data_IF_287799586036
#
_entry.id   IF_287799586036
#
_cell.length_a   1.000
_cell.length_b   1.000
_cell.length_c   1.000
_cell.angle_alpha   90.00
_cell.angle_beta   90.00
_cell.angle_gamma   90.00
#
_symmetry.space_group_name_H-M   'P 1'
#
loop_
_entity.id
_entity.type
_entity.pdbx_description
1 polymer ?
#
# COMPACT_ATOMS: atom_id res chain seq x y z
N UNK A 1 12.53 -25.20 -14.40
CA UNK A 1 11.98 -23.85 -14.91
C UNK A 1 11.41 -22.87 -13.81
N UNK A 2 11.65 -21.73 -13.35
CA UNK A 2 11.23 -21.31 -12.14
C UNK A 2 9.69 -20.75 -12.93
N UNK A 3 8.21 -20.83 -11.86
CA UNK A 3 7.69 -20.19 -12.42
C UNK A 3 7.15 -18.66 -13.09
N UNK A 4 7.88 -17.71 -12.49
CA UNK A 4 7.84 -16.39 -13.18
C UNK A 4 8.13 -16.01 -14.82
N UNK A 5 9.23 -17.33 -15.42
CA UNK A 5 9.40 -17.53 -16.14
C UNK A 5 8.18 -17.10 -17.43
N UNK A 6 7.22 -17.76 -17.48
CA UNK A 6 5.93 -17.68 -18.21
C UNK A 6 5.33 -15.74 -18.05
N UNK A 7 6.09 -15.20 -17.64
CA UNK A 7 5.38 -13.89 -17.39
C UNK A 7 6.16 -12.99 -17.38
N UNK A 8 7.84 -13.09 -18.29
CA UNK A 8 8.66 -11.85 -18.11
C UNK A 8 7.58 -11.01 -18.53
N UNK A 9 8.75 -9.63 -18.27
CA UNK A 9 8.48 -8.51 -18.88
C UNK A 9 9.95 -8.28 -20.13
N UNK A 10 9.22 -8.67 -21.65
CA UNK A 10 9.77 -8.51 -22.56
C UNK A 10 10.82 -7.42 -22.81
N UNK A 11 12.32 -7.32 -22.78
CA UNK A 11 13.52 -6.34 -22.32
C UNK A 11 14.22 -6.38 -23.83
N UNK A 12 14.87 -5.31 -24.36
CA UNK A 12 14.32 -3.82 -24.28
C UNK A 12 13.01 -4.19 -24.61
N UNK A 13 12.01 -2.68 -24.05
CA UNK A 13 10.65 -2.85 -24.01
C UNK A 13 10.07 -2.39 -25.35
N UNK A 14 9.23 -3.36 -26.19
CA UNK A 14 9.24 -3.24 -27.35
C UNK A 14 7.89 -1.78 -28.06
N UNK A 15 8.34 -1.65 -28.99
CA UNK A 15 7.70 0.28 -29.27
C UNK A 15 6.18 -0.19 -29.20
N UNK A 16 6.03 -1.40 -29.50
CA UNK A 16 4.22 -1.49 -29.42
C UNK A 16 4.63 -2.76 -27.99
N UNK A 17 4.06 -2.68 -27.10
CA UNK A 17 3.62 -4.19 -26.40
C UNK A 17 2.97 -3.75 -24.82
N UNK A 18 3.46 -4.45 -23.82
CA UNK A 18 2.34 -3.46 -22.29
C UNK A 18 3.68 -4.52 -21.53
N UNK A 19 4.84 -4.14 -21.92
CA UNK A 19 6.32 -3.83 -21.01
C UNK A 19 6.39 -2.36 -20.38
N UNK A 20 6.10 -1.93 -19.56
CA UNK A 20 6.05 -0.29 -19.41
C UNK A 20 7.04 -0.04 -18.24
N UNK A 21 7.12 1.14 -17.89
CA UNK A 21 8.29 1.51 -16.79
C UNK A 21 6.88 1.98 -15.67
N UNK A 22 8.09 1.56 -14.44
CA UNK A 22 7.51 1.61 -13.41
C UNK A 22 8.39 2.18 -12.22
N UNK A 23 7.56 3.52 -12.32
CA UNK A 23 7.22 4.49 -11.46
C UNK A 23 6.74 4.61 -10.12
N UNK A 24 5.63 4.38 -10.22
CA UNK A 24 5.00 4.39 -9.29
C UNK A 24 3.50 3.19 -8.84
N UNK A 25 3.42 3.11 -7.94
CA UNK A 25 1.99 2.25 -7.43
C UNK A 25 1.43 2.61 -6.61
N UNK A 26 -0.02 2.25 -6.44
CA UNK A 26 -0.89 2.94 -5.52
C UNK A 26 -1.67 1.83 -4.76
N UNK A 27 -2.18 1.98 -3.68
CA UNK A 27 -3.40 1.30 -2.74
C UNK A 27 -4.27 1.71 -2.95
N UNK A 28 -5.63 1.49 -3.15
CA UNK A 28 -6.92 1.82 -3.26
C UNK A 28 -7.69 1.17 -2.14
N UNK A 29 -8.27 2.05 -1.99
CA UNK A 29 -9.37 1.68 -0.54
C UNK A 29 -10.72 2.29 -0.51
N UNK A 30 -11.33 2.28 -0.06
CA UNK A 30 -13.29 2.36 0.52
C UNK A 30 -12.59 3.77 1.21
N UNK A 31 -13.48 4.65 1.21
CA UNK A 31 -13.78 6.10 1.80
C UNK A 31 -13.61 5.71 3.44
N UNK A 32 -14.15 5.23 4.04
CA UNK A 32 -14.21 4.80 5.06
C UNK A 32 -12.83 4.14 5.77
N UNK A 33 -12.33 3.74 5.23
CA UNK A 33 -10.98 3.27 5.30
C UNK A 33 -9.77 4.03 4.88
N UNK A 34 -9.42 4.83 3.73
CA UNK A 34 -9.13 5.82 3.75
C UNK A 34 -8.62 7.07 4.76
N UNK A 35 -9.84 7.32 5.49
CA UNK A 35 -10.32 8.45 6.49
C UNK A 35 -9.04 7.51 7.78
N UNK A 36 -9.51 6.41 8.11
CA UNK A 36 -8.49 5.48 9.02
C UNK A 36 -7.28 5.90 8.78
N UNK A 37 -6.60 5.30 7.44
CA UNK A 37 -5.55 5.73 6.75
C UNK A 37 -4.41 7.08 7.46
N UNK A 38 -5.27 7.78 7.00
CA UNK A 38 -4.85 9.20 7.09
C UNK A 38 -4.43 9.17 8.57
N UNK A 39 -6.29 9.08 9.82
CA UNK A 39 -5.27 9.39 10.99
C UNK A 39 -4.48 8.69 11.67
N UNK A 40 -4.38 7.42 11.35
CA UNK A 40 -2.94 6.20 11.68
C UNK A 40 -1.65 6.94 10.74
N UNK A 41 -1.84 7.98 9.86
CA UNK A 41 -0.61 8.29 9.49
C UNK A 41 -0.04 6.74 8.33
N UNK A 42 -0.62 5.84 8.59
CA UNK A 42 -0.05 4.99 7.49
C UNK A 42 -1.07 4.05 7.10
N UNK A 43 -0.82 3.34 5.60
CA UNK A 43 -1.52 1.95 5.44
C UNK A 43 -0.96 0.70 6.22
N UNK A 44 -1.74 0.18 7.14
CA UNK A 44 -1.30 -0.94 8.25
C UNK A 44 -1.70 -2.04 7.01
N UNK A 45 -0.29 -2.95 7.34
CA UNK A 45 -0.23 -4.21 6.77
C UNK A 45 -1.77 -5.12 7.28
N UNK A 46 -2.08 -5.83 6.38
CA UNK A 46 -2.73 -6.93 6.93
C UNK A 46 -2.92 -8.34 6.04
N UNK A 47 -3.22 -9.35 6.77
CA UNK A 47 -3.80 -10.45 6.59
C UNK A 47 -4.00 -10.75 5.16
N UNK A 48 -3.71 -11.70 4.06
CA UNK A 48 -4.45 -11.94 3.12
C UNK A 48 -4.96 -13.37 3.24
N UNK A 49 -6.88 -12.95 2.78
CA UNK A 49 -7.87 -13.90 3.11
C UNK A 49 -8.18 -14.88 2.21
N UNK A 50 -7.84 -14.74 1.22
CA UNK A 50 -8.03 -15.54 -0.50
C UNK A 50 -7.15 -16.24 -0.33
N UNK A 51 -7.19 -16.88 -1.77
CA UNK A 51 -6.45 -18.08 -2.18
C UNK A 51 -5.10 -18.03 -2.34
N UNK A 52 -4.36 -17.33 -1.88
CA UNK A 52 -3.16 -16.92 -1.50
C UNK A 52 -2.21 -18.09 -1.23
N UNK A 53 -0.80 -18.25 -1.66
CA UNK A 53 -0.05 -18.83 -0.57
C UNK A 53 0.22 -18.24 0.49
N UNK A 54 0.42 -16.18 0.34
CA UNK A 54 0.06 -15.74 1.71
C UNK A 54 -0.94 -16.05 2.87
N UNK A 55 -1.92 -16.30 2.34
CA UNK A 55 -3.09 -16.84 3.50
C UNK A 55 -2.78 -17.47 4.50
N UNK A 56 -2.16 -18.67 3.52
CA UNK A 56 -1.37 -19.99 4.68
C UNK A 56 0.12 -19.11 5.61
N UNK A 57 0.60 -18.96 4.80
CA UNK A 57 1.70 -18.33 5.57
C UNK A 57 1.62 -17.44 6.87
N UNK A 58 0.51 -16.61 6.81
CA UNK A 58 -0.03 -15.22 7.72
C UNK A 58 1.04 -14.62 7.77
N UNK A 59 1.44 -14.04 6.75
CA UNK A 59 2.48 -13.05 6.59
C UNK A 59 1.97 -11.54 6.68
N UNK A 60 1.38 -10.67 7.40
CA UNK A 60 0.58 -9.10 7.03
C UNK A 60 1.69 -8.66 5.92
N UNK A 61 0.78 -8.02 5.17
CA UNK A 61 1.07 -7.19 3.73
C UNK A 61 0.09 -6.25 3.54
N UNK A 62 0.68 -4.99 2.94
CA UNK A 62 0.33 -3.93 2.37
C UNK A 62 0.18 -4.45 0.71
N UNK A 63 -1.18 -4.60 0.08
CA UNK A 63 -1.31 -5.01 -1.23
C UNK A 63 -1.13 -3.22 -2.26
N UNK A 64 -0.18 -2.87 -3.06
CA UNK A 64 -0.27 -2.03 -4.25
C UNK A 64 -0.39 -2.96 -5.76
N UNK A 65 -0.52 -1.79 -6.75
CA UNK A 65 -0.51 -2.28 -7.93
C UNK A 65 -0.29 -0.80 -8.85
N UNK A 66 0.64 -1.59 -9.89
CA UNK A 66 0.31 -0.59 -10.96
C UNK A 66 -0.58 -0.12 -12.11
N UNK A 67 -1.60 -1.06 -11.83
CA UNK A 67 -2.71 -1.28 -12.72
C UNK A 67 -3.74 -0.53 -12.66
N UNK A 68 -4.00 0.33 -13.79
CA UNK A 68 -5.12 1.17 -14.70
C UNK A 68 -6.54 0.53 -14.59
N UNK A 69 -7.48 0.93 -13.88
CA UNK A 69 -8.57 0.00 -13.31
C UNK A 69 -9.37 1.00 -14.45
N UNK A 70 -9.61 1.03 -15.87
CA UNK A 70 -10.20 1.64 -17.05
C UNK A 70 -11.87 1.40 -16.67
N UNK A 71 -12.11 0.13 -16.25
CA UNK A 71 -13.85 0.00 -15.81
C UNK A 71 -14.38 0.51 -14.15
N UNK A 72 -13.43 1.26 -13.72
CA UNK A 72 -13.43 1.72 -12.36
C UNK A 72 -12.68 0.93 -11.61
N UNK A 73 -12.21 0.69 -10.11
CA UNK A 73 -11.69 0.12 -8.99
C UNK A 73 -12.74 -0.74 -8.56
N UNK A 74 -12.50 -2.28 -7.96
CA UNK A 74 -13.59 -2.96 -7.01
C UNK A 74 -12.70 -2.56 -5.70
N UNK A 75 -11.80 -2.02 -5.02
CA UNK A 75 -10.82 -1.94 -4.13
C UNK A 75 -11.37 -0.65 -3.54
N UNK A 76 -12.07 0.24 -3.89
CA UNK A 76 -12.58 1.33 -3.35
C UNK A 76 -12.27 2.55 -4.44
N UNK A 77 -12.42 3.41 -3.52
CA UNK A 77 -12.39 4.83 -4.72
C UNK A 77 -11.16 5.87 -4.12
N UNK A 78 -10.40 5.73 -3.56
CA UNK A 78 -9.23 6.55 -3.01
C UNK A 78 -8.05 5.65 -3.17
N UNK A 79 -7.33 6.14 -4.11
CA UNK A 79 -5.83 5.52 -4.02
C UNK A 79 -4.86 6.44 -3.66
N UNK A 80 -3.90 5.72 -2.71
CA UNK A 80 -2.88 6.79 -1.98
C UNK A 80 -1.44 6.47 -3.06
N UNK A 81 -0.54 7.00 -3.44
CA UNK A 81 0.06 6.98 -4.92
C UNK A 81 1.72 7.17 -3.80
N UNK A 82 2.80 6.13 -4.54
CA UNK A 82 3.90 6.04 -4.02
C UNK A 82 5.13 5.80 -5.20
N UNK A 83 5.96 6.38 -5.14
CA UNK A 83 6.86 6.76 -6.31
C UNK A 83 7.47 5.23 -5.76
N UNK A 84 7.99 3.91 -6.76
CA UNK A 84 8.38 2.90 -6.75
C UNK A 84 9.84 2.51 -6.47
N UNK A 85 10.90 3.31 -6.87
CA UNK A 85 12.17 3.07 -6.37
C UNK A 85 12.25 3.69 -5.09
N UNK A 86 11.53 4.83 -3.94
CA UNK A 86 11.51 5.37 -2.44
C UNK A 86 10.49 4.07 -1.63
N UNK A 87 10.08 3.37 -2.58
CA UNK A 87 9.32 2.16 -1.80
C UNK A 87 10.17 0.60 -1.50
N UNK A 88 10.55 0.96 -2.67
CA UNK A 88 11.78 -0.26 -2.57
C UNK A 88 13.33 -0.58 -2.22
N UNK A 89 13.30 1.00 -1.80
CA UNK A 89 14.73 1.02 -1.33
C UNK A 89 15.82 0.33 -0.68
N UNK A 90 16.25 -0.66 -0.57
CA UNK A 90 17.16 -1.61 0.05
C UNK A 90 16.61 -2.59 0.65
N UNK A 91 15.15 -3.13 -0.08
CA UNK A 91 14.28 -4.36 -0.04
C UNK A 91 14.33 -5.68 -0.77
N UNK A 92 14.49 -6.54 -0.33
CA UNK A 92 14.90 -8.16 -1.04
C UNK A 92 13.06 -8.27 -1.92
N UNK A 93 13.43 -9.33 -3.05
CA UNK A 93 11.73 -9.53 -3.31
C UNK A 93 12.24 -11.01 -3.51
N UNK A 94 10.87 -11.29 -3.47
CA UNK A 94 10.24 -12.86 -3.35
C UNK A 94 9.45 -12.76 -4.42
N UNK A 95 9.37 -13.99 -5.18
CA UNK A 95 7.89 -14.63 -6.10
C UNK A 95 7.22 -15.12 -5.05
N UNK A 96 5.68 -15.09 -4.89
CA UNK A 96 5.12 -15.57 -4.07
C UNK A 96 4.46 -17.11 -5.19
N UNK A 97 3.32 -16.30 -6.59
CA UNK A 97 2.74 -17.01 -6.83
C UNK A 97 2.52 -16.26 -8.29
N UNK A 98 1.53 -16.92 -9.48
CA UNK A 98 0.93 -16.43 -10.35
C UNK A 98 -0.44 -16.98 -9.99
N UNK A 99 -1.79 -15.86 -9.85
CA UNK A 99 -3.45 -16.38 -9.86
C UNK A 99 -3.81 -16.56 -10.76
N UNK A 100 -3.80 -17.45 -11.74
CA UNK A 100 -4.43 -17.93 -12.94
C UNK A 100 -5.84 -17.79 -13.25
N UNK A 101 -6.20 -17.94 -12.06
CA UNK A 101 -7.97 -17.81 -11.89
C UNK A 101 -8.78 -16.42 -12.15
N UNK A 102 -7.90 -15.54 -11.71
CA UNK A 102 -7.97 -14.06 -12.17
C UNK A 102 -7.36 -13.71 -13.73
N UNK A 103 -8.45 -12.68 -14.34
CA UNK A 103 -8.55 -12.44 -15.51
C UNK A 103 -8.69 -11.19 -15.62
N UNK A 104 -7.07 -10.58 -16.14
CA UNK A 104 -6.31 -11.33 -16.35
C UNK A 104 -5.24 -11.53 -14.93
N UNK A 105 -4.51 -13.06 -16.14
CA UNK A 105 -3.54 -13.26 -14.64
C UNK A 105 -3.05 -12.14 -13.58
N UNK A 106 -2.89 -12.45 -12.27
CA UNK A 106 -2.22 -11.50 -11.60
C UNK A 106 -0.78 -12.23 -11.16
N UNK A 107 0.20 -11.40 -10.60
CA UNK A 107 1.57 -11.72 -10.64
C UNK A 107 1.57 -11.16 -8.70
N UNK A 108 1.99 -12.38 -7.88
CA UNK A 108 2.69 -11.45 -6.63
C UNK A 108 3.63 -11.60 -6.45
N UNK A 109 4.73 -10.13 -6.03
CA UNK A 109 5.86 -9.98 -5.21
C UNK A 109 5.74 -9.30 -4.43
N UNK A 110 6.76 -10.12 -3.17
CA UNK A 110 6.48 -10.15 -1.93
C UNK A 110 7.86 -9.05 -2.14
N UNK A 111 8.01 -7.84 -0.97
CA UNK A 111 8.94 -7.12 -0.66
C UNK A 111 9.19 -6.74 0.21
N UNK A 112 10.33 -6.99 1.34
CA UNK A 112 9.99 -7.13 2.58
C UNK A 112 12.14 -6.30 3.16
N UNK A 113 11.81 -6.17 4.08
CA UNK A 113 13.29 -6.04 4.96
C UNK A 113 14.32 -7.02 4.44
N UNK A 114 15.61 -6.68 4.31
CA UNK A 114 16.55 -7.59 4.45
C UNK A 114 16.78 -8.51 5.81
N UNK A 115 16.23 -7.69 6.40
CA UNK A 115 16.34 -8.69 8.01
C UNK A 115 14.74 -9.39 8.59
N UNK A 116 14.00 -9.02 7.20
CA UNK A 116 12.97 -10.21 7.49
C UNK A 116 12.98 -11.54 6.74
N UNK A 117 13.15 -12.75 7.27
CA UNK A 117 12.93 -14.33 6.48
C UNK A 117 11.80 -14.18 6.53
N UNK A 118 10.97 -14.30 4.68
CA UNK A 118 10.00 -14.46 4.46
C UNK A 118 9.81 -16.38 4.74
N UNK A 119 8.43 -16.65 4.78
CA UNK A 119 8.21 -18.03 4.69
C UNK A 119 8.35 -18.75 3.42
N UNK A 120 9.21 -19.64 3.88
CA UNK A 120 10.01 -20.48 2.42
C UNK A 120 8.81 -21.23 1.84
N UNK A 121 7.92 -21.26 2.37
CA UNK A 121 6.59 -22.73 2.06
C UNK A 121 6.11 -21.73 1.12
N UNK A 122 5.87 -20.05 0.98
CA UNK A 122 5.27 -19.52 0.45
C UNK A 122 5.72 -18.48 -0.26
N UNK A 123 7.11 -18.48 -0.54
CA UNK A 123 8.03 -17.36 -1.42
C UNK A 123 9.44 -17.80 -1.80
N UNK A 124 9.71 -18.08 -2.73
CA UNK A 124 10.58 -17.98 -3.53
C UNK A 124 11.85 -16.77 -3.71
N UNK A 125 13.25 -16.73 -3.15
CA UNK A 125 13.78 -15.58 -4.04
C UNK A 125 13.56 -15.12 -5.45
N UNK A 126 13.65 -14.01 -5.71
CA UNK A 126 13.69 -13.05 -6.80
C UNK A 126 14.06 -12.21 -7.14
N UNK A 127 15.40 -12.27 -7.82
CA UNK A 127 16.07 -11.17 -8.23
C UNK A 127 15.85 -10.12 -9.32
N UNK A 128 15.46 -9.16 -9.68
CA UNK A 128 14.84 -8.29 -10.63
C UNK A 128 15.46 -8.02 -11.45
N UNK A 129 16.77 -8.00 -11.08
CA UNK A 129 18.41 -8.01 -11.87
C UNK A 129 18.80 -8.67 -12.62
N UNK A 130 18.33 -10.34 -12.78
CA UNK A 130 18.71 -11.19 -12.77
C UNK A 130 17.65 -12.36 -14.09
N UNK A 131 16.26 -12.50 -12.74
CA UNK A 131 15.37 -13.19 -13.13
C UNK A 131 14.78 -12.93 -14.46
N UNK A 132 13.91 -13.51 -15.11
CA UNK A 132 13.17 -13.30 -16.00
C UNK A 132 11.75 -13.44 -15.86
N UNK A 133 11.37 -12.62 -14.56
CA UNK A 133 10.00 -12.63 -14.67
C UNK A 133 9.29 -11.39 -14.66
N UNK A 134 8.38 -11.04 -13.91
CA UNK A 134 7.30 -9.83 -14.90
C UNK A 134 7.53 -8.04 -14.34
N UNK A 135 8.76 -8.55 -13.34
CA UNK A 135 9.17 -6.94 -13.18
C UNK A 135 10.71 -7.34 -12.99
N UNK A 136 11.00 -6.00 -14.19
CA UNK A 136 12.72 -5.94 -13.99
C UNK A 136 13.12 -5.02 -13.69
N UNK A 137 14.66 -5.06 -13.55
CA UNK A 137 15.73 -4.25 -13.29
C UNK A 137 16.40 -4.14 -14.94
N UNK A 138 16.50 -2.96 -15.31
CA UNK A 138 17.22 -2.97 -16.79
C UNK A 138 17.23 -1.85 -17.17
N UNK A 139 18.81 -1.48 -17.34
CA UNK A 139 19.53 -0.03 -17.82
C UNK A 139 19.14 0.79 -17.11
N UNK A 140 18.96 0.93 -15.79
CA UNK A 140 18.98 2.24 -14.83
C UNK A 140 17.33 2.07 -14.44
N UNK A 141 16.49 1.33 -15.07
CA UNK A 141 15.11 1.71 -15.14
C UNK A 141 14.38 0.61 -14.67
N UNK A 142 13.32 0.45 -13.87
CA UNK A 142 12.21 -0.60 -13.88
C UNK A 142 11.51 -0.49 -14.52
N UNK A 143 10.80 -2.08 -14.90
CA UNK A 143 9.87 -2.04 -15.93
C UNK A 143 8.63 -3.74 -15.21
N UNK A 144 7.68 -3.50 -15.75
CA UNK A 144 6.88 -4.27 -15.29
C UNK A 144 5.72 -4.82 -16.19
N UNK A 145 5.38 -6.23 -16.56
CA UNK A 145 4.71 -6.58 -17.91
C UNK A 145 3.21 -6.35 -17.46
N UNK A 146 2.69 -5.43 -17.96
CA UNK A 146 1.39 -4.81 -18.10
C UNK A 146 0.38 -5.41 -18.53
N UNK A 147 0.72 -6.86 -19.02
CA UNK A 147 -0.28 -7.35 -19.73
C UNK A 147 -1.26 -8.84 -18.57
N UNK A 148 -0.42 -8.86 -17.61
CA UNK A 148 -0.85 -9.17 -16.19
C UNK A 148 -1.19 -8.11 -15.14
N UNK A 149 -2.26 -8.54 -13.96
CA UNK A 149 -2.50 -7.66 -12.51
C UNK A 149 -1.27 -7.87 -11.99
N UNK A 150 -0.09 -6.75 -12.02
CA UNK A 150 0.83 -6.42 -10.81
C UNK A 150 0.00 -6.24 -9.54
N UNK A 151 0.35 -7.16 -8.42
CA UNK A 151 0.55 -7.19 -7.02
C UNK A 151 1.43 -7.31 -6.28
N UNK A 152 1.88 -6.07 -6.03
CA UNK A 152 3.10 -5.58 -4.74
C UNK A 152 2.57 -5.68 -3.27
N UNK A 153 3.61 -6.72 -2.72
CA UNK A 153 3.22 -7.37 -1.12
C UNK A 153 4.24 -6.82 -0.15
N UNK A 154 4.32 -5.74 0.33
CA UNK A 154 4.73 -5.27 1.17
C UNK A 154 4.80 -5.70 2.53
N UNK A 155 5.91 -6.33 2.91
CA UNK A 155 5.47 -7.00 4.46
C UNK A 155 5.81 -5.94 5.43
N UNK A 156 5.71 -5.07 5.25
CA UNK A 156 5.52 -3.60 6.37
C UNK A 156 4.14 -2.87 6.13
N UNK A 157 4.19 -1.84 7.43
CA UNK A 157 3.41 -0.25 7.24
C UNK A 157 3.89 0.42 6.11
N UNK A 158 2.62 0.81 5.30
CA UNK A 158 3.75 2.00 4.26
C UNK A 158 3.18 3.20 4.71
N UNK A 159 4.06 4.25 5.41
CA UNK A 159 4.01 5.06 6.22
C UNK A 159 3.58 6.51 4.95
N UNK A 160 2.37 7.18 5.63
CA UNK A 160 1.69 8.30 4.59
C UNK A 160 3.25 9.44 4.22
N UNK A 161 4.29 9.56 5.41
CA UNK A 161 5.08 10.69 4.76
C UNK A 161 5.83 10.39 3.78
N UNK A 162 5.69 9.00 2.84
CA UNK A 162 6.09 8.64 1.93
C UNK A 162 5.60 8.64 0.93
N UNK A 163 4.10 9.35 0.76
CA UNK A 163 2.93 9.60 -0.31
C UNK A 163 3.82 10.37 -1.69
N UNK A 164 3.30 10.27 -2.61
CA UNK A 164 3.49 11.19 -3.28
C UNK A 164 2.13 12.08 -3.87
N UNK A 165 1.04 11.31 -3.70
CA UNK A 165 -0.25 11.96 -3.84
C UNK A 165 -1.53 10.94 -3.89
N UNK A 166 -2.49 11.17 -4.25
CA UNK A 166 -4.02 10.88 -3.90
C UNK A 166 -4.25 11.30 -5.22
N UNK A 167 -5.48 10.07 -5.40
CA UNK A 167 -6.00 10.06 -6.78
C UNK A 167 -7.59 9.24 -6.67
N UNK A 168 -8.52 10.26 -7.04
CA UNK A 168 -10.18 9.70 -6.52
C UNK A 168 -10.48 8.29 -8.07
N UNK A 169 -10.95 7.59 -7.56
CA UNK A 169 -11.11 6.45 -8.76
C UNK A 169 -12.82 6.43 -8.84
N UNK A 170 -13.27 6.29 -10.09
CA UNK A 170 -14.55 5.72 -10.72
C UNK A 170 -14.36 4.17 -9.64
N UNK A 171 -15.41 4.06 -8.91
CA UNK A 171 -15.93 2.73 -8.36
C UNK A 171 -16.21 1.73 -9.71
N UNK A 172 -16.15 0.59 -10.00
CA UNK A 172 -16.58 -0.40 -10.67
C UNK A 172 -18.09 -0.63 -10.12
N UNK A 173 -19.13 -0.41 -11.34
CA UNK A 173 -20.39 -0.26 -11.46
C UNK A 173 -21.26 -1.78 -10.90
N UNK A 174 -20.91 -2.71 -10.97
CA UNK A 174 -21.31 -4.17 -10.79
C UNK A 174 -20.24 -4.97 -9.25
N UNK A 175 -19.05 -4.40 -9.31
CA UNK A 175 -18.09 -5.27 -8.50
C UNK A 175 -17.84 -4.18 -7.33
N UNK A 176 -17.83 -4.97 -6.12
CA UNK A 176 -16.54 -4.59 -5.15
C UNK A 176 -16.02 -5.94 -4.34
N UNK A 177 -14.89 -5.62 -4.52
CA UNK A 177 -14.03 -6.95 -3.46
C UNK A 177 -14.84 -7.21 -2.12
N UNK A 178 -15.09 -6.50 -1.01
CA UNK A 178 -15.28 -6.20 0.06
C UNK A 178 -16.65 -6.04 0.74
N UNK A 179 -17.40 -5.67 -0.10
CA UNK A 179 -18.77 -4.90 0.39
C UNK A 179 -19.60 -5.78 -0.72
N UNK A 180 -19.58 -6.24 -1.78
CA UNK A 180 -20.24 -6.69 -2.67
C UNK A 180 -20.90 -5.91 -3.38
N UNK A 181 -22.61 -6.45 -3.71
CA UNK A 181 -23.64 -5.87 -3.98
C UNK A 181 -24.59 -4.72 -2.98
N UNK A 182 -23.80 -4.60 -1.92
CA UNK A 182 -24.19 -3.23 -0.64
C UNK A 182 -23.21 -2.66 -0.55
N UNK A 183 -22.41 -2.53 -1.07
CA UNK A 183 -21.12 -1.54 -1.69
C UNK A 183 -21.80 -0.15 -1.83
N UNK A 184 -22.01 0.81 -1.07
CA UNK A 184 -22.91 2.21 -1.18
C UNK A 184 -21.53 3.13 -2.59
N UNK A 185 -20.14 2.55 -2.38
CA UNK A 185 -19.60 3.58 -3.36
C UNK A 185 -19.69 3.08 -4.71
N UNK A 186 -20.46 2.35 -4.97
CA UNK A 186 -20.75 2.25 -6.59
C UNK A 186 -21.38 3.11 -7.50
N UNK A 187 -22.16 3.74 -6.60
CA UNK A 187 -23.12 5.12 -7.20
C UNK A 187 -22.36 5.95 -6.64
N UNK A 188 -21.22 6.18 -6.21
CA UNK A 188 -21.07 7.38 -5.74
C UNK A 188 -19.90 7.99 -6.80
N UNK A 189 -19.88 9.15 -7.34
CA UNK A 189 -19.10 10.21 -8.68
C UNK A 189 -17.86 10.20 -7.57
N UNK A 190 -16.81 10.12 -8.12
CA UNK A 190 -15.11 10.71 -8.13
C UNK A 190 -14.80 11.77 -6.98
N UNK A 191 -16.08 12.58 -7.18
CA UNK A 191 -15.55 14.40 -6.73
C UNK A 191 -16.09 14.39 -5.39
N UNK A 192 -17.88 13.45 -4.97
CA UNK A 192 -17.59 13.41 -4.35
C UNK A 192 -16.94 12.36 -3.09
N UNK A 193 -16.03 11.64 -3.21
CA UNK A 193 -15.35 10.96 -2.76
C UNK A 193 -14.08 11.94 -2.21
N UNK A 194 -13.52 12.49 -3.08
CA UNK A 194 -12.58 13.64 -3.50
C UNK A 194 -13.34 14.81 -2.75
N UNK A 195 -13.98 14.95 -2.21
CA UNK A 195 -14.69 16.58 -1.34
C UNK A 195 -14.56 16.34 -0.20
N UNK A 196 -15.00 14.59 0.11
CA UNK A 196 -15.00 13.80 1.61
C UNK A 196 -13.20 13.63 2.10
N UNK A 197 -12.45 13.44 1.34
CA UNK A 197 -11.05 13.03 2.17
C UNK A 197 -10.56 13.94 1.90
N UNK A 198 -10.53 14.92 1.20
CA UNK A 198 -9.93 16.97 1.17
C UNK A 198 -10.23 17.42 2.81
N UNK A 199 -11.82 17.09 2.48
CA UNK A 199 -12.39 18.01 4.11
C UNK A 199 -11.83 17.71 5.14
N UNK A 200 -11.31 15.98 5.39
CA UNK A 200 -11.15 15.37 5.96
C UNK A 200 -9.64 15.97 6.55
N UNK A 201 -8.76 15.43 5.30
CA UNK A 201 -6.94 16.21 5.81
C UNK A 201 -7.44 17.56 6.19
N UNK A 202 -7.98 18.27 5.73
CA UNK A 202 -8.17 19.44 6.48
C UNK A 202 -8.33 19.75 7.69
N UNK A 203 -9.37 19.08 8.02
CA UNK A 203 -10.07 19.13 9.12
C UNK A 203 -8.91 18.49 10.56
N UNK A 204 -8.06 17.64 9.84
CA UNK A 204 -7.02 17.20 10.68
C UNK A 204 -6.22 18.09 11.20
N UNK A 205 -5.45 18.57 9.75
CA UNK A 205 -4.66 19.38 9.73
C UNK A 205 -4.90 20.66 10.90
N UNK A 206 -6.13 21.37 10.86
CA UNK A 206 -6.12 22.21 12.16
C UNK A 206 -6.50 21.10 13.43
N UNK A 207 -6.37 20.31 13.45
CA UNK A 207 -6.77 19.45 15.04
C UNK A 207 -4.99 19.22 15.46
N UNK A 208 -4.13 19.35 14.61
CA UNK A 208 -2.77 19.47 14.94
C UNK A 208 -2.48 20.67 15.85
N UNK A 209 -2.71 21.92 15.41
CA UNK A 209 -2.90 23.31 15.85
C UNK A 209 -3.42 23.63 16.90
N UNK A 210 -4.54 22.94 17.25
CA UNK A 210 -5.47 23.27 18.32
C UNK A 210 -4.98 22.54 19.47
N UNK A 211 -4.60 21.49 20.00
CA UNK A 211 -3.84 21.03 21.13
C UNK A 211 -3.08 22.31 21.76
N UNK A 212 -3.46 22.24 23.08
CA UNK A 212 -3.29 23.38 23.70
C UNK A 212 -1.58 23.02 23.92
N UNK A 213 -0.81 23.86 23.77
CA UNK A 213 0.28 23.64 24.50
C UNK A 213 0.32 24.53 25.91
N UNK A 214 0.40 23.21 26.71
CA UNK A 214 -0.35 23.43 28.19
C UNK A 214 0.16 22.29 29.55
N UNK A 215 1.66 21.90 29.00
CA UNK A 215 1.85 20.89 29.88
C UNK A 215 2.34 21.87 31.57
N UNK A 216 1.14 21.61 32.09
CA UNK A 216 1.86 21.95 33.76
C UNK A 216 2.28 20.97 33.78
N UNK A 217 3.79 21.34 35.14
CA UNK A 217 4.20 20.78 35.34
C UNK A 217 4.09 20.68 36.86
N UNK A 218 3.12 19.71 37.23
CA UNK A 218 3.15 19.52 38.73
C UNK A 218 4.53 19.52 39.93
N UNK A 219 5.15 20.84 39.87
CA UNK A 219 6.07 20.73 40.61
C UNK A 219 5.62 20.37 42.26
N UNK A 220 6.47 19.32 42.79
CA UNK A 220 6.81 18.66 43.99
C UNK A 220 7.38 20.07 44.55
N UNK A 221 6.99 20.60 45.48
CA UNK A 221 7.46 21.23 46.63
C UNK A 221 7.57 21.20 47.97
N UNK A 222 8.20 20.39 48.37
CA UNK A 222 8.66 19.98 49.72
C UNK A 222 9.37 21.44 50.28
N UNK A 223 8.86 22.34 51.01
CA UNK A 223 10.16 22.85 51.75
C UNK A 223 9.48 22.58 53.20
N UNK A 224 10.57 22.20 54.50
CA UNK A 224 10.52 22.26 55.36
C UNK A 224 11.06 23.60 56.05
N UNK A 225 11.06 23.34 57.14
CA UNK A 225 11.51 24.47 58.54
C UNK A 225 10.72 25.91 58.55
N UNK A 226 10.60 26.30 59.56
CA UNK A 226 10.76 26.15 60.92
C UNK A 226 10.52 27.43 62.00
N UNK A 227 9.92 26.90 63.08
CA UNK A 227 9.81 27.84 64.29
C UNK A 227 9.35 28.73 64.84
N UNK A 228 8.41 28.36 66.19
CA UNK A 228 8.30 29.65 67.23
C UNK A 228 6.33 29.39 67.25
N UNK A 229 5.66 28.71 68.35
CA UNK A 229 5.99 29.33 69.71
C UNK A 229 5.04 29.97 70.51
N UNK A 230 4.31 29.07 71.82
CA UNK A 230 3.72 29.63 72.34
C UNK A 230 2.50 30.88 72.65
N UNK A 231 0.91 30.02 72.63
CA UNK A 231 0.21 30.03 73.91
C UNK A 231 -0.67 29.53 73.92
#
# INVERSE_FOLDING_TARGET
MPEWDDYEATLPPPAYGKTWELKEVFTIMHVREAVRTIDDKKISARLVYDESRLNTARLPVVWSSANHWHRGSMYGTVGFHFKWEELIAGKNFYWIEAIEAYNPTAFRILICDPALTPPPAASTPYDPHRDKGPLRFWNGTWYWNGTYTSEFMYADDLSLERLSGFSFFKHHDTLCRYEGSACGERAQHQSKTGAIILAHVLACQRRSKILPRGGAKVGHLWRAHETAGRA
#
